data_IF_064927792196
#
_entry.id   IF_064927792196
#
_cell.length_a   1.000
_cell.length_b   1.000
_cell.length_c   1.000
_cell.angle_alpha   90.00
_cell.angle_beta   90.00
_cell.angle_gamma   90.00
#
_symmetry.space_group_name_H-M   'P 1'
#
loop_
_entity.id
_entity.type
_entity.pdbx_description
1 polymer ?
#
# COMPACT_ATOMS: atom_id res chain seq x y z
N UNK A 1 13.36 27.13 -3.71
CA UNK A 1 12.56 26.49 -2.25
C UNK A 1 13.11 25.21 -2.12
N UNK A 2 12.84 24.68 -1.00
CA UNK A 2 13.06 23.42 -0.70
C UNK A 2 12.26 22.28 -1.56
N UNK A 3 12.59 21.28 -1.74
CA UNK A 3 11.26 20.72 -2.57
C UNK A 3 10.81 20.04 -1.99
N UNK A 4 10.85 19.45 -0.44
CA UNK A 4 10.64 19.08 0.23
C UNK A 4 8.86 19.62 0.90
N UNK A 5 9.27 21.25 0.53
CA UNK A 5 8.05 22.36 0.96
C UNK A 5 6.82 22.59 -0.56
N UNK A 6 7.32 21.96 -1.43
CA UNK A 6 6.28 21.68 -2.45
C UNK A 6 5.86 20.27 -2.60
N UNK A 7 5.80 19.23 -2.16
CA UNK A 7 5.51 18.36 -1.69
C UNK A 7 4.23 18.39 -0.43
N UNK A 8 4.25 18.77 0.24
CA UNK A 8 3.92 19.50 1.43
C UNK A 8 2.34 19.94 1.30
N UNK A 9 3.03 21.17 0.29
CA UNK A 9 1.88 21.99 -0.39
C UNK A 9 0.83 21.88 -1.11
N UNK A 10 1.53 20.58 -2.10
CA UNK A 10 0.75 20.32 -2.54
C UNK A 10 0.12 19.16 -2.39
N UNK A 11 -0.01 18.23 -1.30
CA UNK A 11 -0.51 17.42 -0.84
C UNK A 11 -1.99 18.22 0.32
N UNK A 12 -1.74 19.09 0.88
CA UNK A 12 -2.32 20.03 1.44
C UNK A 12 -3.02 20.96 0.68
N UNK A 13 -3.19 21.42 -0.64
CA UNK A 13 -4.02 21.50 -1.68
C UNK A 13 -5.21 20.96 -1.77
N UNK A 14 -4.73 19.46 -2.56
CA UNK A 14 -5.25 18.36 -2.63
C UNK A 14 -6.23 17.73 -1.39
N UNK A 15 -5.90 17.98 -0.14
CA UNK A 15 -6.95 17.61 1.11
C UNK A 15 -8.08 18.89 1.22
N UNK A 16 -6.93 20.12 1.02
CA UNK A 16 -8.07 21.06 1.27
C UNK A 16 -9.29 21.10 0.29
N UNK A 17 -9.16 20.97 -0.88
CA UNK A 17 -10.44 21.07 -2.01
C UNK A 17 -11.75 20.50 -1.40
N UNK A 18 -11.74 18.86 -1.53
CA UNK A 18 -12.80 18.44 -0.73
C UNK A 18 -13.05 18.12 0.87
N UNK A 19 -12.10 18.72 1.28
CA UNK A 19 -11.75 18.23 2.81
C UNK A 19 -12.87 17.34 3.61
N UNK A 20 -14.28 17.95 3.67
CA UNK A 20 -15.43 17.21 4.30
C UNK A 20 -15.32 15.76 3.80
N UNK A 21 -15.65 15.55 2.52
CA UNK A 21 -15.92 14.51 1.81
C UNK A 21 -14.66 13.55 2.01
N UNK A 22 -13.46 13.95 1.93
CA UNK A 22 -12.15 13.02 2.37
C UNK A 22 -12.53 12.50 3.87
N UNK A 23 -12.71 12.96 4.40
CA UNK A 23 -12.84 12.71 6.05
C UNK A 23 -14.06 12.03 6.30
N UNK A 24 -14.73 11.89 5.83
CA UNK A 24 -15.78 11.39 5.66
C UNK A 24 -15.52 9.74 5.52
N UNK A 25 -15.06 9.62 3.99
CA UNK A 25 -14.35 8.34 3.45
C UNK A 25 -13.19 7.97 4.44
N UNK A 26 -12.49 8.98 5.07
CA UNK A 26 -11.55 8.15 5.92
C UNK A 26 -11.88 7.82 7.18
N UNK A 27 -13.43 8.08 8.04
CA UNK A 27 -14.05 7.37 8.86
C UNK A 27 -14.54 5.74 8.33
N UNK A 28 -15.27 6.07 7.39
CA UNK A 28 -15.22 4.83 6.74
C UNK A 28 -14.69 3.45 6.48
N UNK A 29 -13.13 4.19 6.13
CA UNK A 29 -11.57 3.37 6.14
C UNK A 29 -11.38 2.78 7.16
N UNK A 30 -11.64 3.82 8.33
CA UNK A 30 -11.33 3.94 9.52
C UNK A 30 -12.24 2.51 10.36
N UNK A 31 -13.20 2.21 9.77
CA UNK A 31 -13.94 1.48 10.08
C UNK A 31 -13.94 -0.22 10.16
N UNK A 32 -13.42 -0.18 8.78
CA UNK A 32 -12.93 -1.30 8.17
C UNK A 32 -11.43 -1.91 8.60
N UNK A 33 -11.13 -0.88 8.73
CA UNK A 33 -9.49 -1.36 9.22
C UNK A 33 -9.53 -1.93 10.82
N UNK A 34 -10.74 -1.36 11.30
CA UNK A 34 -10.92 -1.61 12.51
C UNK A 34 -11.36 -3.16 12.91
N UNK A 35 -11.80 -3.47 11.96
CA UNK A 35 -12.71 -4.65 11.54
C UNK A 35 -11.87 -5.84 11.15
N UNK A 36 -11.30 -5.46 10.34
CA UNK A 36 -9.74 -6.19 9.78
C UNK A 36 -8.67 -6.74 11.11
N UNK A 37 -8.74 -5.40 12.12
CA UNK A 37 -7.80 -6.09 13.35
C UNK A 37 -7.97 -6.80 14.05
N UNK A 38 -9.74 -6.87 14.37
CA UNK A 38 -9.89 -7.66 15.24
C UNK A 38 -10.51 -9.10 14.33
N UNK A 39 -10.42 -9.41 13.07
CA UNK A 39 -11.03 -10.61 12.33
C UNK A 39 -10.22 -11.25 12.88
N UNK A 40 -9.10 -11.66 13.28
CA UNK A 40 -8.31 -12.84 13.46
C UNK A 40 -8.94 -13.24 14.81
N UNK A 41 -9.71 -12.24 15.94
CA UNK A 41 -9.53 -12.79 16.79
C UNK A 41 -11.32 -13.43 16.72
N UNK A 42 -12.19 -12.72 16.24
CA UNK A 42 -13.32 -13.23 15.83
C UNK A 42 -13.51 -14.22 15.37
N UNK A 43 -12.17 -15.05 13.98
CA UNK A 43 -12.16 -16.38 13.66
C UNK A 43 -12.11 -17.34 14.75
N UNK A 44 -11.08 -16.48 15.65
CA UNK A 44 -10.53 -17.96 16.34
C UNK A 44 -11.51 -18.07 17.63
N UNK A 45 -12.10 -17.05 17.91
CA UNK A 45 -13.68 -17.17 18.96
C UNK A 45 -14.91 -18.28 18.44
N UNK A 46 -15.05 -17.82 16.71
CA UNK A 46 -15.73 -18.81 16.43
C UNK A 46 -15.27 -20.45 16.45
N UNK A 47 -13.81 -20.47 16.18
CA UNK A 47 -13.91 -21.80 15.88
C UNK A 47 -13.47 -22.36 17.06
N UNK A 48 -12.98 -21.76 18.51
CA UNK A 48 -13.00 -22.17 20.00
C UNK A 48 -14.67 -22.78 20.15
N UNK A 49 -15.95 -21.53 19.90
CA UNK A 49 -16.76 -22.02 19.78
C UNK A 49 -18.10 -22.95 19.21
N UNK A 50 -17.19 -23.27 17.99
CA UNK A 50 -17.93 -24.47 16.75
C UNK A 50 -17.10 -25.50 18.08
N UNK A 51 -16.29 -25.54 18.59
CA UNK A 51 -15.45 -26.63 19.38
C UNK A 51 -16.13 -26.95 19.95
N UNK A 52 -16.47 -26.28 20.68
CA UNK A 52 -17.13 -26.78 22.15
C UNK A 52 -19.10 -26.61 22.07
N UNK A 53 -19.27 -26.74 20.43
CA UNK A 53 -20.40 -26.57 20.36
C UNK A 53 -21.49 -25.43 20.91
N UNK A 54 -20.90 -24.21 20.69
CA UNK A 54 -20.93 -22.80 20.94
C UNK A 54 -21.40 -21.86 20.03
N UNK A 55 -22.48 -21.66 19.17
CA UNK A 55 -22.58 -20.96 18.32
C UNK A 55 -22.29 -19.43 18.23
N UNK A 56 -22.17 -18.78 18.88
CA UNK A 56 -22.40 -17.76 19.38
C UNK A 56 -21.30 -16.39 19.34
N UNK A 57 -20.00 -17.41 18.75
CA UNK A 57 -19.08 -16.57 18.11
C UNK A 57 -18.90 -16.08 16.27
N UNK A 58 -19.83 -17.54 16.19
CA UNK A 58 -19.99 -17.74 14.44
C UNK A 58 -20.97 -16.60 14.43
N UNK A 59 -22.30 -16.13 14.74
CA UNK A 59 -22.60 -15.65 15.09
C UNK A 59 -23.03 -14.29 14.94
N UNK A 60 -22.08 -13.83 15.84
CA UNK A 60 -20.98 -12.63 15.92
C UNK A 60 -20.28 -12.29 14.83
N UNK A 61 -19.09 -12.99 14.41
CA UNK A 61 -18.78 -13.40 13.53
C UNK A 61 -19.23 -12.38 11.95
N UNK A 62 -20.26 -13.90 11.49
CA UNK A 62 -20.91 -13.43 10.17
C UNK A 62 -21.61 -12.00 10.40
N UNK A 63 -22.41 -11.82 11.82
CA UNK A 63 -23.08 -10.27 11.64
C UNK A 63 -22.05 -9.24 10.82
N UNK A 64 -21.25 -8.76 11.80
CA UNK A 64 -19.95 -8.19 11.89
C UNK A 64 -19.45 -7.90 10.25
N UNK A 65 -18.98 -9.28 9.73
CA UNK A 65 -18.67 -9.12 8.26
C UNK A 65 -19.84 -8.62 7.40
N UNK A 66 -21.22 -9.05 7.45
CA UNK A 66 -21.95 -8.69 6.91
C UNK A 66 -22.49 -7.19 6.88
N UNK A 67 -21.98 -6.55 8.10
CA UNK A 67 -21.63 -4.91 8.81
C UNK A 67 -21.34 -4.28 7.75
N UNK A 68 -19.48 -4.91 7.90
CA UNK A 68 -18.53 -4.62 7.00
C UNK A 68 -18.30 -4.60 5.72
N UNK A 69 -18.70 -5.67 5.04
CA UNK A 69 -19.12 -5.58 3.62
C UNK A 69 -20.38 -4.52 3.13
N UNK A 70 -20.87 -4.45 4.21
CA UNK A 70 -22.37 -3.31 3.47
C UNK A 70 -21.61 -2.09 3.61
N UNK A 71 -20.44 -1.90 4.60
CA UNK A 71 -20.25 -0.32 4.52
C UNK A 71 -18.73 -0.41 3.60
N UNK A 72 -18.31 -1.53 3.40
CA UNK A 72 -17.20 -1.39 1.93
C UNK A 72 -18.18 -0.89 1.01
N UNK A 73 -18.88 -1.36 0.30
CA UNK A 73 -20.50 -1.08 -0.71
C UNK A 73 -20.30 0.28 -1.23
N UNK A 74 -20.65 0.86 0.21
CA UNK A 74 -21.06 2.44 -0.01
C UNK A 74 -20.13 3.53 -0.01
N UNK A 75 -18.93 2.77 0.96
CA UNK A 75 -17.76 3.64 0.64
C UNK A 75 -17.09 3.90 -0.63
N UNK A 76 -16.76 2.40 -1.17
CA UNK A 76 -16.26 2.59 -2.55
C UNK A 76 -17.60 3.09 -3.85
N UNK A 77 -18.08 3.12 -3.45
CA UNK A 77 -18.86 4.39 -4.80
C UNK A 77 -18.71 5.43 -4.10
N UNK A 78 -18.75 6.09 -3.36
CA UNK A 78 -18.66 7.28 -2.65
C UNK A 78 -16.92 8.20 -2.94
N UNK A 79 -16.16 7.05 -2.51
CA UNK A 79 -14.84 6.99 -2.80
C UNK A 79 -14.15 7.49 -3.90
N UNK A 80 -15.02 6.33 -5.32
CA UNK A 80 -14.58 6.73 -6.43
C UNK A 80 -15.43 8.12 -7.06
N UNK A 81 -15.99 8.40 -6.71
CA UNK A 81 -16.92 9.60 -7.00
C UNK A 81 -16.13 11.30 -6.48
N UNK A 82 -15.26 11.02 -5.59
CA UNK A 82 -15.03 11.98 -4.95
C UNK A 82 -13.69 11.98 -5.37
N UNK A 83 -12.73 11.66 -5.80
CA UNK A 83 -11.50 11.08 -6.26
C UNK A 83 -11.65 11.35 -7.86
N UNK A 84 -12.72 11.19 -8.37
CA UNK A 84 -12.98 11.33 -10.22
C UNK A 84 -12.80 12.58 -10.24
N UNK A 85 -13.77 13.09 -9.36
CA UNK A 85 -14.01 14.72 -9.17
C UNK A 85 -12.69 15.53 -8.95
N UNK A 86 -11.98 15.38 -8.30
CA UNK A 86 -10.40 15.49 -7.88
C UNK A 86 -9.45 16.05 -8.58
N UNK A 87 -9.71 14.18 -9.25
CA UNK A 87 -8.41 14.53 -10.45
C UNK A 87 -8.58 15.38 -11.30
N UNK A 88 -10.47 15.22 -11.86
CA UNK A 88 -11.36 16.10 -12.85
C UNK A 88 -10.82 17.37 -12.83
N UNK A 89 -10.81 18.11 -11.57
CA UNK A 89 -11.10 19.19 -11.22
C UNK A 89 -9.04 19.95 -11.48
N UNK A 90 -8.13 18.77 -11.03
CA UNK A 90 -7.21 19.02 -10.75
C UNK A 90 -5.73 19.00 -12.33
N UNK A 91 -6.54 18.55 -12.80
CA UNK A 91 -5.96 17.83 -14.45
C UNK A 91 -6.43 19.47 -15.77
N UNK A 92 -8.29 19.58 -15.32
CA UNK A 92 -8.23 21.14 -15.79
C UNK A 92 -7.19 22.16 -15.65
N UNK A 93 -6.80 22.19 -14.29
CA UNK A 93 -5.99 23.69 -13.82
C UNK A 93 -4.61 23.29 -14.03
N UNK A 94 -4.48 21.87 -14.60
CA UNK A 94 -2.67 21.37 -14.73
C UNK A 94 -2.95 22.31 -16.44
N UNK A 95 -3.85 21.46 -16.87
CA UNK A 95 -3.77 22.32 -18.44
C UNK A 95 -4.09 23.40 -18.82
N UNK A 96 -4.69 24.16 -18.16
CA UNK A 96 -4.34 26.12 -18.13
C UNK A 96 -3.53 26.53 -18.18
N UNK A 97 -3.10 25.83 -17.03
CA UNK A 97 -1.47 26.72 -16.57
C UNK A 97 0.10 26.39 -17.84
N UNK A 98 -0.48 25.11 -18.41
CA UNK A 98 0.35 24.82 -19.52
C UNK A 98 0.24 25.28 -20.57
N UNK A 99 -1.29 25.66 -20.81
CA UNK A 99 -1.46 26.42 -21.63
C UNK A 99 -0.84 27.67 -21.74
N UNK A 100 -1.12 28.38 -20.92
CA UNK A 100 -0.73 29.27 -20.75
C UNK A 100 0.73 30.15 -20.83
N UNK A 101 1.79 28.65 -20.12
CA UNK A 101 2.88 28.99 -20.12
C UNK A 101 3.78 28.11 -21.90
N UNK A 102 2.70 28.09 -22.69
CA UNK A 102 3.09 27.52 -24.45
C UNK A 102 3.86 26.21 -23.58
N UNK A 103 3.58 25.97 -23.71
CA UNK A 103 4.48 23.79 -22.78
C UNK A 103 4.54 23.21 -24.83
N UNK A 104 5.00 22.39 -24.78
CA UNK A 104 4.65 21.62 -25.76
C UNK A 104 4.09 20.40 -25.23
N UNK A 105 2.86 20.39 -26.30
CA UNK A 105 1.93 19.13 -26.39
C UNK A 105 2.25 17.81 -25.93
N UNK A 106 3.62 17.62 -26.65
CA UNK A 106 4.22 16.08 -26.33
C UNK A 106 4.31 16.17 -24.79
N UNK A 107 5.08 17.28 -23.91
CA UNK A 107 5.07 17.68 -22.24
C UNK A 107 3.78 17.60 -21.92
N UNK A 108 2.83 18.51 -22.00
CA UNK A 108 1.20 18.46 -21.45
C UNK A 108 0.55 17.03 -21.41
N UNK A 109 0.91 16.51 -22.49
CA UNK A 109 0.20 15.04 -22.75
C UNK A 109 0.80 14.10 -21.76
N UNK A 110 2.10 13.68 -21.05
CA UNK A 110 2.63 13.39 -20.71
C UNK A 110 2.19 13.10 -19.05
N UNK A 111 2.72 14.86 -18.61
CA UNK A 111 2.31 14.96 -17.25
C UNK A 111 0.98 15.39 -16.53
N UNK A 112 -0.19 15.70 -17.84
CA UNK A 112 -1.36 15.16 -17.50
C UNK A 112 -1.69 14.08 -16.82
N UNK A 113 -1.34 13.01 -17.45
CA UNK A 113 -1.17 12.04 -16.47
C UNK A 113 -0.74 11.70 -15.09
N UNK A 114 0.34 12.65 -14.96
CA UNK A 114 1.01 12.17 -13.74
C UNK A 114 0.65 13.41 -12.44
N UNK A 115 -0.55 13.92 -12.77
CA UNK A 115 -1.04 15.22 -11.98
C UNK A 115 -2.11 13.88 -11.19
N UNK A 116 -2.57 12.66 -11.89
CA UNK A 116 -3.28 11.44 -11.04
C UNK A 116 -2.51 10.90 -9.72
N UNK A 117 -1.45 10.65 -9.99
CA UNK A 117 -0.32 10.26 -8.77
C UNK A 117 -0.49 10.67 -7.62
N UNK A 118 -0.11 12.10 -7.53
CA UNK A 118 -0.40 12.70 -5.67
C UNK A 118 -1.83 12.72 -5.03
N UNK A 119 -2.96 12.18 -6.41
CA UNK A 119 -4.14 12.59 -5.72
C UNK A 119 -4.42 10.52 -5.39
N UNK A 120 -3.71 9.96 -5.83
CA UNK A 120 -3.95 8.81 -5.37
C UNK A 120 -3.41 8.40 -4.38
N UNK A 121 -1.66 8.67 -4.12
CA UNK A 121 -1.33 9.15 -3.24
C UNK A 121 -2.52 9.59 -1.74
N UNK A 122 -3.07 10.61 -1.95
CA UNK A 122 -3.80 11.09 -0.68
C UNK A 122 -4.94 10.22 -0.71
N UNK A 123 -5.53 9.56 -1.41
CA UNK A 123 -6.51 8.48 -1.30
C UNK A 123 -5.82 7.40 -0.51
N UNK A 124 -5.07 6.61 -0.73
CA UNK A 124 -4.45 5.46 -0.02
C UNK A 124 -3.45 5.90 1.41
N UNK A 125 -3.25 7.21 1.44
CA UNK A 125 -2.22 7.81 2.12
C UNK A 125 -2.90 7.23 3.80
N UNK A 126 -4.10 7.86 4.13
CA UNK A 126 -4.90 7.48 5.76
C UNK A 126 -4.88 5.95 5.57
N UNK A 127 -5.39 5.06 4.69
CA UNK A 127 -5.36 3.67 4.44
C UNK A 127 -4.31 3.34 4.81
N UNK A 128 -3.18 3.20 4.21
CA UNK A 128 -1.60 2.77 4.27
C UNK A 128 -1.00 2.89 5.53
N UNK A 129 -1.22 4.39 5.65
CA UNK A 129 -0.33 4.52 7.24
C UNK A 129 -1.16 4.50 8.35
N UNK A 130 -2.23 3.88 8.81
CA UNK A 130 -2.94 3.80 9.56
C UNK A 130 -3.38 2.50 9.36
N UNK A 131 -3.25 1.83 8.53
CA UNK A 131 -3.39 0.24 8.61
C UNK A 131 -2.28 -0.50 9.11
N UNK A 132 -0.82 0.57 8.70
CA UNK A 132 0.48 -0.21 8.62
C UNK A 132 0.53 -0.36 10.39
N UNK A 133 0.17 0.61 10.97
CA UNK A 133 0.22 1.88 12.74
C UNK A 133 -0.53 0.09 13.45
N UNK A 134 -1.79 0.18 12.88
CA UNK A 134 -3.14 -0.59 13.49
C UNK A 134 -2.43 -2.37 13.60
N UNK A 135 -1.71 -2.66 12.71
CA UNK A 135 -1.82 -4.28 12.27
C UNK A 135 -0.59 -4.57 13.23
N UNK A 136 0.74 -3.68 13.09
CA UNK A 136 1.87 -3.82 13.94
C UNK A 136 0.99 -3.41 15.64
N UNK A 137 0.42 -2.43 15.87
CA UNK A 137 -0.27 -2.20 17.44
C UNK A 137 -0.71 -3.58 17.76
N UNK A 138 -1.74 -3.88 17.04
CA UNK A 138 -2.94 -4.75 17.42
C UNK A 138 -2.24 -6.52 17.55
N UNK A 139 -1.32 -6.48 16.40
CA UNK A 139 -0.61 -7.67 16.77
C UNK A 139 0.41 -8.05 17.78
N UNK A 140 1.42 -7.04 18.32
CA UNK A 140 2.05 -6.81 18.94
C UNK A 140 1.48 -7.16 20.44
N UNK A 141 0.27 -5.97 20.52
CA UNK A 141 -0.15 -6.81 21.52
C UNK A 141 -0.77 -7.85 21.67
N UNK A 142 -1.43 -8.41 20.62
CA UNK A 142 -1.92 -9.95 20.98
C UNK A 142 -0.71 -10.86 21.26
N UNK A 143 0.21 -10.60 20.43
CA UNK A 143 1.00 -11.77 20.70
C UNK A 143 2.24 -11.71 22.21
N UNK A 144 2.32 -10.86 22.94
CA UNK A 144 2.96 -9.93 23.71
C UNK A 144 1.57 -10.75 25.21
N UNK A 145 0.20 -10.92 24.85
CA UNK A 145 -0.61 -10.48 25.85
C UNK A 145 -0.89 -12.52 25.92
N UNK A 146 -1.03 -13.10 24.68
CA UNK A 146 -1.41 -14.79 24.81
C UNK A 146 -0.08 -15.39 24.56
N UNK A 147 1.05 -15.04 23.84
CA UNK A 147 2.26 -15.98 24.03
C UNK A 147 3.41 -15.82 24.84
N UNK A 148 4.25 -16.39 24.48
CA UNK A 148 5.41 -15.73 25.39
C UNK A 148 6.41 -14.92 25.04
N UNK A 149 6.79 -14.06 25.56
CA UNK A 149 7.72 -12.43 25.36
C UNK A 149 8.52 -13.17 24.05
N UNK A 150 9.18 -14.27 24.36
CA UNK A 150 10.47 -14.76 23.25
C UNK A 150 9.73 -14.76 21.48
N UNK A 151 8.63 -15.70 21.57
CA UNK A 151 8.01 -15.62 20.34
C UNK A 151 7.84 -14.41 20.28
N UNK A 152 7.00 -13.51 20.83
CA UNK A 152 7.19 -11.86 20.08
C UNK A 152 7.97 -11.22 19.81
N UNK A 153 9.59 -11.23 20.44
CA UNK A 153 11.01 -10.72 20.05
C UNK A 153 11.08 -11.48 19.16
N UNK A 154 11.20 -12.58 18.75
CA UNK A 154 11.76 -13.44 17.47
C UNK A 154 10.80 -13.42 16.25
N UNK A 155 9.95 -13.11 16.06
CA UNK A 155 8.54 -12.98 15.27
C UNK A 155 9.08 -11.33 14.91
N UNK A 156 9.33 -10.32 16.02
CA UNK A 156 9.61 -8.64 15.41
C UNK A 156 10.58 -8.74 15.10
N UNK A 157 11.62 -9.43 15.55
CA UNK A 157 13.38 -9.48 14.84
C UNK A 157 13.19 -9.75 13.64
N UNK A 158 12.36 -10.92 13.11
CA UNK A 158 12.80 -11.26 11.49
C UNK A 158 11.45 -10.14 10.31
N UNK A 159 10.44 -9.89 11.40
CA UNK A 159 9.99 -8.74 10.64
C UNK A 159 10.59 -7.25 10.26
N UNK A 160 11.76 -6.91 11.12
CA UNK A 160 12.45 -5.89 10.80
C UNK A 160 13.68 -6.26 9.57
N UNK A 161 13.89 -7.76 9.59
CA UNK A 161 14.44 -8.45 8.84
C UNK A 161 14.25 -7.98 7.47
N UNK A 162 12.45 -8.66 7.58
CA UNK A 162 12.28 -8.32 6.02
C UNK A 162 11.94 -7.14 5.69
N UNK A 163 11.64 -6.32 6.23
CA UNK A 163 11.58 -4.32 6.33
C UNK A 163 12.58 -4.34 5.41
N UNK A 164 14.14 -4.17 6.36
CA UNK A 164 15.70 -4.04 5.83
C UNK A 164 15.59 -5.00 4.22
N UNK A 165 14.92 -5.75 4.01
CA UNK A 165 15.93 -6.17 2.35
C UNK A 165 14.66 -5.74 1.86
N UNK A 166 13.36 -5.51 1.89
CA UNK A 166 12.90 -4.97 1.18
C UNK A 166 13.12 -3.25 0.80
N UNK A 167 13.30 -2.58 1.90
CA UNK A 167 13.67 -1.37 1.45
C UNK A 167 15.47 -1.73 0.68
N UNK A 168 16.23 -2.58 0.33
CA UNK A 168 17.21 -2.36 -0.10
C UNK A 168 16.67 -3.16 -1.68
N UNK A 169 15.95 -3.91 -1.92
CA UNK A 169 15.75 -3.79 -3.19
C UNK A 169 14.74 -2.47 -3.84
N UNK A 170 13.79 -2.22 -2.77
CA UNK A 170 13.57 -1.12 -3.25
C UNK A 170 13.90 -0.30 -3.93
N UNK A 171 15.23 0.26 -3.26
CA UNK A 171 15.94 1.89 -3.28
C UNK A 171 16.85 1.59 -4.61
N UNK A 172 17.09 -0.01 -5.11
CA UNK A 172 17.32 -0.09 -6.26
C UNK A 172 16.82 -0.27 -7.58
N UNK A 173 15.12 0.17 -7.32
CA UNK A 173 14.27 0.31 -8.49
C UNK A 173 14.52 2.08 -9.07
N UNK A 174 14.60 3.05 -7.75
CA UNK A 174 14.31 3.73 -8.42
C UNK A 174 14.83 4.72 -9.11
N UNK A 175 16.33 4.50 -9.73
CA UNK A 175 17.06 5.20 -10.74
C UNK A 175 16.35 4.56 -11.84
N UNK A 176 15.80 3.74 -12.38
CA UNK A 176 15.24 2.97 -13.59
C UNK A 176 14.07 3.47 -13.89
N UNK A 177 13.17 3.59 -12.36
CA UNK A 177 12.17 4.14 -12.48
C UNK A 177 12.12 5.93 -12.90
N UNK A 178 13.05 6.41 -12.15
CA UNK A 178 13.45 7.74 -13.15
C UNK A 178 13.74 8.01 -15.06
N UNK A 179 14.60 6.79 -15.25
CA UNK A 179 14.66 6.41 -16.59
C UNK A 179 13.68 6.44 -17.23
N UNK A 180 12.93 5.23 -16.56
CA UNK A 180 11.67 5.04 -17.23
C UNK A 180 10.52 5.90 -17.72
N UNK A 181 10.70 7.02 -16.64
CA UNK A 181 9.76 8.01 -17.19
C UNK A 181 10.31 9.55 -18.05
N UNK A 182 11.47 9.71 -18.12
CA UNK A 182 12.49 10.30 -19.16
C UNK A 182 12.16 9.90 -20.73
N UNK A 183 12.27 8.16 -20.03
CA UNK A 183 11.39 7.23 -21.37
C UNK A 183 9.90 8.05 -21.82
N UNK A 184 9.12 7.48 -21.06
CA UNK A 184 7.57 8.21 -21.15
C UNK A 184 7.44 9.66 -21.52
N UNK A 185 8.51 10.62 -21.46
CA UNK A 185 8.46 11.84 -22.27
C UNK A 185 8.52 11.60 -23.42
N UNK A 186 9.47 11.14 -23.92
CA UNK A 186 10.21 11.03 -25.07
C UNK A 186 9.03 10.62 -26.30
N UNK A 187 8.15 9.60 -26.06
CA UNK A 187 7.52 8.79 -26.59
C UNK A 187 6.56 9.06 -27.41
N UNK A 188 5.84 10.55 -27.43
CA UNK A 188 5.51 11.37 -29.11
C UNK A 188 6.22 11.81 -30.00
N UNK A 189 7.70 12.30 -29.38
CA UNK A 189 8.35 12.21 -30.36
C UNK A 189 8.70 11.05 -30.91
N UNK A 190 9.13 9.68 -30.43
CA UNK A 190 9.26 8.42 -30.98
C UNK A 190 7.80 7.91 -32.12
N UNK A 191 6.99 8.42 -31.60
CA UNK A 191 5.77 8.07 -32.41
C UNK A 191 5.61 9.20 -33.60
N UNK A 192 6.02 10.21 -33.60
CA UNK A 192 5.80 11.57 -34.23
C UNK A 192 7.10 11.07 -35.37
N UNK A 193 7.95 10.71 -35.73
CA UNK A 193 9.02 10.75 -36.44
C UNK A 193 8.46 9.04 -37.21
N UNK A 194 7.14 8.50 -37.37
CA UNK A 194 6.85 7.44 -38.26
C UNK A 194 7.54 6.52 -38.43
N UNK A 195 8.44 6.36 -38.16
CA UNK A 195 9.79 5.04 -38.12
C UNK A 195 9.45 3.37 -37.54
N UNK A 196 9.12 3.07 -37.75
CA UNK A 196 8.63 1.89 -37.05
C UNK A 196 9.92 1.03 -36.60
N UNK A 197 11.00 1.12 -36.84
CA UNK A 197 12.43 0.47 -36.71
C UNK A 197 12.86 2.04 -35.12
N UNK A 198 12.56 2.91 -35.31
CA UNK A 198 13.17 4.07 -34.18
C UNK A 198 12.02 3.36 -32.87
N UNK A 199 10.76 3.41 -33.53
CA UNK A 199 9.60 3.01 -32.16
C UNK A 199 9.93 2.07 -31.63
N UNK A 200 10.56 0.57 -32.28
CA UNK A 200 10.80 -0.42 -32.01
C UNK A 200 11.89 -0.62 -31.52
N UNK A 201 12.77 -0.11 -31.35
CA UNK A 201 13.82 0.46 -30.63
C UNK A 201 13.64 0.96 -29.13
N UNK A 202 12.88 1.98 -29.45
CA UNK A 202 12.01 3.22 -27.91
C UNK A 202 11.19 1.93 -27.12
N UNK A 203 10.55 1.23 -27.63
CA UNK A 203 9.45 -0.16 -27.10
C UNK A 203 11.26 -0.86 -26.46
N UNK A 204 11.63 -1.70 -26.61
CA UNK A 204 12.75 -2.31 -26.16
C UNK A 204 13.27 -2.03 -25.34
N UNK A 205 13.65 -0.29 -25.17
CA UNK A 205 14.35 -0.20 -23.73
C UNK A 205 13.82 0.15 -23.02
N UNK A 206 12.27 0.09 -22.95
CA UNK A 206 11.35 0.51 -21.75
C UNK A 206 10.83 -0.75 -21.57
N UNK A 207 11.10 -2.15 -22.21
CA UNK A 207 10.68 -3.29 -21.69
C UNK A 207 11.78 -4.00 -21.03
N UNK A 208 12.95 -3.56 -21.42
CA UNK A 208 14.17 -4.09 -20.73
C UNK A 208 14.10 -3.36 -19.16
N UNK A 209 14.24 -2.20 -18.96
CA UNK A 209 13.89 -1.51 -18.03
C UNK A 209 12.92 -1.76 -16.94
N UNK A 210 11.29 -2.35 -17.80
CA UNK A 210 10.47 -3.07 -16.87
C UNK A 210 10.80 -4.73 -16.65
N UNK A 211 11.42 -4.76 -17.39
CA UNK A 211 12.39 -6.13 -16.81
C UNK A 211 13.02 -6.39 -15.81
N UNK A 212 13.99 -5.56 -15.97
CA UNK A 212 15.23 -5.52 -15.35
C UNK A 212 14.50 -4.98 -13.78
N UNK A 213 13.05 -4.06 -13.55
CA UNK A 213 12.70 -3.88 -12.31
C UNK A 213 11.98 -4.94 -11.80
N UNK A 214 11.45 -5.89 -12.37
CA UNK A 214 10.83 -7.05 -12.49
C UNK A 214 11.46 -8.12 -11.97
N UNK A 215 12.68 -8.43 -12.35
CA UNK A 215 13.91 -9.50 -11.79
C UNK A 215 14.24 -9.05 -10.32
N UNK A 216 14.49 -7.66 -10.21
CA UNK A 216 14.93 -7.06 -8.97
C UNK A 216 13.58 -7.35 -7.95
N UNK A 217 12.65 -6.74 -8.24
CA UNK A 217 11.40 -7.28 -7.60
C UNK A 217 11.37 -8.57 -6.76
N UNK A 218 10.96 -9.49 -8.05
CA UNK A 218 11.29 -11.20 -7.81
C UNK A 218 11.94 -11.43 -6.93
N UNK A 219 13.63 -11.10 -7.16
CA UNK A 219 14.67 -11.38 -5.79
C UNK A 219 14.16 -10.91 -4.22
N UNK A 220 13.61 -10.16 -4.32
CA UNK A 220 13.43 -9.13 -3.33
C UNK A 220 11.89 -10.42 -2.68
N UNK A 221 11.53 -10.46 -3.15
CA UNK A 221 9.77 -11.14 -2.61
C UNK A 221 10.51 -12.58 -2.58
N UNK A 222 11.39 -12.96 -2.72
CA UNK A 222 11.80 -14.94 -2.82
C UNK A 222 12.16 -14.79 -1.41
N UNK A 223 13.51 -13.76 -1.05
CA UNK A 223 14.08 -13.51 -0.27
C UNK A 223 13.22 -13.40 1.01
N UNK A 224 12.10 -12.33 1.11
CA UNK A 224 11.22 -12.26 2.04
C UNK A 224 10.59 -13.63 2.33
N UNK A 225 9.96 -13.87 1.44
CA UNK A 225 9.00 -15.28 1.50
C UNK A 225 9.22 -16.48 2.09
N UNK A 226 10.94 -16.61 1.38
CA UNK A 226 12.11 -17.75 2.35
C UNK A 226 12.05 -17.61 4.02
N UNK A 227 12.18 -16.15 4.43
CA UNK A 227 12.55 -16.00 5.72
C UNK A 227 10.86 -15.98 6.78
N UNK A 228 9.73 -15.84 5.67
CA UNK A 228 8.51 -15.70 6.38
C UNK A 228 8.30 -17.45 6.74
N UNK A 229 8.55 -18.08 5.88
CA UNK A 229 8.36 -19.46 6.02
C UNK A 229 8.67 -20.14 7.41
N UNK A 230 10.38 -19.60 7.33
CA UNK A 230 11.07 -19.93 8.41
C UNK A 230 10.61 -19.25 10.14
N UNK A 231 10.19 -18.00 9.95
CA UNK A 231 9.34 -17.49 10.96
C UNK A 231 8.27 -18.28 11.00
N UNK A 232 7.23 -18.54 10.37
CA UNK A 232 6.16 -19.57 10.43
C UNK A 232 6.31 -20.78 11.31
N UNK A 233 7.66 -21.78 10.68
CA UNK A 233 8.03 -23.02 11.28
C UNK A 233 8.18 -22.73 12.31
N UNK A 234 9.08 -22.29 12.74
CA UNK A 234 9.77 -21.75 14.11
C UNK A 234 8.67 -21.48 15.45
N UNK A 235 7.81 -20.56 15.03
CA UNK A 235 6.33 -20.24 15.51
C UNK A 235 5.50 -21.17 15.82
N UNK A 236 4.80 -21.54 15.25
CA UNK A 236 4.41 -23.02 14.74
C UNK A 236 4.53 -24.11 16.07
N UNK A 237 6.05 -24.27 15.73
CA UNK A 237 6.90 -25.16 16.78
C UNK A 237 6.41 -25.04 18.30
N UNK A 238 7.06 -23.63 18.45
CA UNK A 238 6.99 -23.25 19.81
C UNK A 238 5.44 -22.89 20.21
N UNK A 239 4.66 -22.55 19.75
CA UNK A 239 3.20 -22.71 20.04
C UNK A 239 2.43 -23.89 20.42
N UNK A 240 3.78 -24.97 20.40
CA UNK A 240 3.12 -26.53 20.81
C UNK A 240 3.85 -26.88 21.75
N UNK A 241 4.38 -25.75 22.16
CA UNK A 241 4.92 -25.97 23.18
C UNK A 241 4.27 -25.52 24.75
N UNK A 242 3.47 -24.19 24.09
CA UNK A 242 2.14 -23.73 25.72
C UNK A 242 1.30 -25.14 25.94
N UNK A 243 1.05 -24.45 26.77
CA UNK A 243 -0.21 -25.49 27.54
C UNK A 243 -1.62 -25.48 27.48
N UNK A 244 -1.60 -24.25 27.38
CA UNK A 244 -2.97 -23.68 27.46
C UNK A 244 -3.60 -22.99 26.09
N UNK A 245 -3.19 -23.51 25.09
CA UNK A 245 -3.43 -22.65 23.77
C UNK A 245 -4.61 -23.40 23.32
N UNK A 246 -6.01 -22.86 23.19
CA UNK A 246 -6.91 -23.74 22.18
C UNK A 246 -6.65 -23.44 20.66
N UNK A 247 -7.44 -24.03 20.07
CA UNK A 247 -7.35 -23.92 18.21
C UNK A 247 -8.00 -23.01 17.89
N UNK A 248 -8.57 -22.24 18.52
CA UNK A 248 -8.78 -20.88 17.70
C UNK A 248 -7.58 -19.88 18.07
N UNK A 249 -7.16 -19.99 19.19
CA UNK A 249 -5.97 -18.73 19.56
C UNK A 249 -4.71 -19.25 18.57
N UNK A 250 -4.27 -20.43 18.53
CA UNK A 250 -3.78 -20.91 17.72
C UNK A 250 -4.01 -20.24 16.53
N UNK A 251 -4.76 -20.30 15.48
CA UNK A 251 -5.35 -20.00 14.57
C UNK A 251 -4.99 -18.44 14.49
N UNK A 252 -5.92 -17.59 15.55
CA UNK A 252 -5.82 -16.03 16.04
C UNK A 252 -3.99 -15.83 15.83
N UNK A 253 -3.27 -16.80 16.54
CA UNK A 253 -1.78 -16.71 16.83
C UNK A 253 -0.65 -16.58 15.18
N UNK A 254 -1.16 -16.89 14.38
CA UNK A 254 -0.93 -17.42 12.89
C UNK A 254 -1.06 -16.11 12.09
N UNK A 255 -2.16 -15.96 12.20
CA UNK A 255 -2.88 -14.49 11.71
C UNK A 255 -2.21 -13.20 11.91
N UNK A 256 -1.96 -12.98 13.39
CA UNK A 256 -1.57 -12.16 13.94
C UNK A 256 0.00 -11.58 13.50
N UNK A 257 0.76 -12.89 13.12
CA UNK A 257 2.21 -12.85 12.99
C UNK A 257 2.21 -12.67 11.14
N UNK A 258 1.53 -12.70 10.68
CA UNK A 258 1.21 -12.53 9.33
C UNK A 258 1.00 -11.06 9.12
N UNK A 259 -0.11 -10.62 9.89
CA UNK A 259 -0.18 -9.10 10.10
C UNK A 259 0.82 -8.51 10.33
N UNK A 260 1.66 -8.85 11.61
CA UNK A 260 2.74 -8.62 12.03
C UNK A 260 4.12 -8.05 10.66
N UNK A 261 4.05 -9.55 10.13
CA UNK A 261 4.97 -9.21 9.10
C UNK A 261 4.40 -8.34 7.67
N UNK A 262 3.01 -8.50 7.32
CA UNK A 262 2.32 -7.59 6.50
C UNK A 262 2.49 -5.91 6.78
N UNK A 263 2.58 -5.37 8.21
CA UNK A 263 2.67 -4.16 8.72
C UNK A 263 4.56 -3.95 8.30
N UNK A 264 5.50 -4.80 8.36
CA UNK A 264 6.52 -4.52 8.03
C UNK A 264 7.05 -4.31 6.38
N UNK A 265 6.43 -5.49 6.02
CA UNK A 265 6.20 -5.28 4.80
C UNK A 265 5.98 -4.09 3.74
N UNK A 266 4.82 -3.05 4.38
CA UNK A 266 4.33 -1.84 3.80
C UNK A 266 5.58 -0.86 3.98
N UNK A 267 6.58 -1.05 5.05
CA UNK A 267 7.06 -0.16 5.13
C UNK A 267 8.26 0.45 3.66
N UNK A 268 8.57 -0.42 3.47
CA UNK A 268 9.69 -0.32 1.78
C UNK A 268 8.75 0.15 0.65
N UNK A 269 7.21 0.07 0.92
CA UNK A 269 6.50 0.37 -0.15
C UNK A 269 6.04 1.80 -0.25
N UNK A 270 5.28 2.19 1.22
CA UNK A 270 5.54 3.34 1.57
C UNK A 270 6.50 4.56 1.21
N UNK A 271 7.73 4.22 1.69
CA UNK A 271 8.53 4.76 1.34
C UNK A 271 9.06 5.13 -0.14
N UNK A 272 8.51 4.28 -1.15
CA UNK A 272 8.96 3.97 -2.35
C UNK A 272 7.35 4.69 -2.96
N UNK A 273 6.86 4.73 -2.74
CA UNK A 273 5.27 5.73 -2.84
C UNK A 273 5.85 7.28 -2.65
N UNK A 274 5.88 7.14 -1.42
CA UNK A 274 6.38 8.77 -1.22
C UNK A 274 7.57 9.28 -2.09
N UNK A 275 8.62 8.51 -2.81
CA UNK A 275 9.95 8.78 -3.51
C UNK A 275 9.06 9.01 -4.52
N UNK A 276 8.30 8.05 -5.29
CA UNK A 276 7.83 8.32 -6.41
C UNK A 276 6.83 9.41 -7.01
N UNK A 277 5.93 9.64 -5.98
CA UNK A 277 4.87 11.48 -5.90
C UNK A 277 5.39 12.35 -5.80
N UNK A 278 6.59 12.30 -4.95
CA UNK A 278 7.66 13.50 -5.05
C UNK A 278 8.11 13.66 -6.17
N UNK A 279 8.94 12.92 -7.29
CA UNK A 279 9.39 12.89 -8.27
C UNK A 279 8.17 13.88 -9.19
N UNK A 280 7.16 12.69 -9.26
CA UNK A 280 5.78 13.46 -9.95
C UNK A 280 5.65 15.14 -9.28
N UNK A 281 5.46 15.04 -8.61
CA UNK A 281 4.92 16.59 -7.99
C UNK A 281 6.13 17.46 -8.41
N UNK A 282 7.57 17.17 -8.56
CA UNK A 282 9.03 18.10 -9.40
C UNK A 282 8.69 18.23 -10.82
N UNK A 283 7.81 17.05 -11.33
CA UNK A 283 7.34 17.42 -12.93
C UNK A 283 6.43 18.62 -13.17
N UNK A 284 5.16 17.94 -12.56
CA UNK A 284 3.92 18.89 -12.93
C UNK A 284 3.93 20.21 -11.69
N UNK A 285 5.11 20.90 -11.11
CA UNK A 285 5.27 21.88 -10.25
C UNK A 285 5.35 22.87 -11.73
N UNK A 286 4.61 23.44 -11.93
CA UNK A 286 4.33 24.50 -12.55
C UNK A 286 4.28 26.15 -11.95
#
# INVERSE_FOLDING_TARGET
MSKKNSFFKYIGTVLRYSKHEIIKLWCFDAADLVYDWFQPLLIGSAIDGLMNQRYRGLIVFIVLYLIDTGINYFNNIDDNKVYNNIKKEFRCKYYKKAVERNLDTSKIDSNVELVDRPIDFVRCLFVNYFNCAGMLFFSIVFILYNYSLYIGIFVFALSVVNAVIGTCFNQKQIPNVNELYNSKEKRRDKIGSRNPCVYKTFLSNIYRLDLHNSKIDSKGMLSINVITVCMLAVSLFLFTKETDITIGLMFSGIEYIFMLKSSFDMFPDLYYEYKDVSLCIDRIDL
#
